data_IF_216774862191
#
_entry.id   IF_216774862191
#
_cell.length_a   1.000
_cell.length_b   1.000
_cell.length_c   1.000
_cell.angle_alpha   90.00
_cell.angle_beta   90.00
_cell.angle_gamma   90.00
#
_symmetry.space_group_name_H-M   'P 1'
#
loop_
_entity.id
_entity.type
_entity.pdbx_description
1 polymer ?
#
# COMPACT_ATOMS: atom_id res chain seq x y z
N UNK A 1 -1.97 -7.32 -5.40
CA UNK A 1 -3.53 -7.44 -4.96
C UNK A 1 -3.52 -9.19 -4.97
N UNK A 2 -2.97 -10.22 -5.66
CA UNK A 2 -2.70 -11.30 -5.96
C UNK A 2 -2.71 -11.90 -4.46
N UNK A 3 -1.83 -12.17 -3.43
CA UNK A 3 -2.20 -12.23 -2.41
C UNK A 3 -3.22 -12.74 -1.68
N UNK A 4 -3.95 -12.06 -1.90
CA UNK A 4 -5.72 -11.54 -1.37
C UNK A 4 -6.23 -12.30 -2.03
N UNK A 5 -6.66 -12.34 -3.32
CA UNK A 5 -7.19 -12.58 -4.28
C UNK A 5 -6.89 -13.81 -4.73
N UNK A 6 -5.41 -14.57 -4.97
CA UNK A 6 -5.38 -15.88 -5.51
C UNK A 6 -4.04 -16.65 -4.76
N UNK A 7 -3.83 -16.20 -3.40
CA UNK A 7 -2.97 -16.98 -2.32
C UNK A 7 -1.45 -16.85 -2.95
N UNK A 8 -1.35 -16.06 -3.93
CA UNK A 8 -0.01 -16.23 -4.43
C UNK A 8 0.63 -15.59 -3.65
N UNK A 9 2.04 -16.05 -3.22
CA UNK A 9 3.30 -15.29 -2.15
C UNK A 9 4.33 -15.45 -2.83
N UNK A 10 4.80 -14.20 -3.16
CA UNK A 10 6.15 -14.41 -4.65
C UNK A 10 6.97 -12.69 -4.25
N UNK A 11 8.03 -12.61 -3.91
CA UNK A 11 9.24 -11.84 -4.11
C UNK A 11 8.15 -10.23 -4.58
N UNK A 12 7.70 -10.52 -5.38
CA UNK A 12 6.53 -8.98 -6.23
C UNK A 12 5.77 -8.54 -4.88
N UNK A 13 4.77 -9.67 -4.32
CA UNK A 13 3.76 -9.35 -3.33
C UNK A 13 4.75 -9.13 -1.86
N UNK A 14 5.97 -9.50 -1.67
CA UNK A 14 6.77 -9.03 -0.65
C UNK A 14 7.12 -7.37 -0.83
N UNK A 15 7.28 -7.33 -1.97
CA UNK A 15 7.97 -5.31 -2.45
C UNK A 15 6.80 -4.93 -2.38
N UNK A 16 5.61 -5.09 -2.53
CA UNK A 16 4.28 -4.44 -2.13
C UNK A 16 4.09 -4.14 -1.04
N UNK A 17 4.18 -5.19 -0.35
CA UNK A 17 4.33 -5.32 1.19
C UNK A 17 5.02 -3.92 1.76
N UNK A 18 6.04 -4.14 1.36
CA UNK A 18 6.76 -3.14 1.73
C UNK A 18 6.97 -2.09 1.51
N UNK A 19 6.55 -1.71 0.50
CA UNK A 19 5.60 0.17 0.06
C UNK A 19 4.76 0.50 1.21
N UNK A 20 3.77 -0.28 1.43
CA UNK A 20 2.83 -0.10 2.64
C UNK A 20 3.60 0.14 3.66
N UNK A 21 4.87 -1.09 4.01
CA UNK A 21 5.81 -0.73 4.89
C UNK A 21 6.22 0.88 5.94
N UNK A 22 6.66 1.19 4.63
CA UNK A 22 7.43 2.66 4.12
C UNK A 22 6.51 3.37 4.63
N UNK A 23 5.57 3.33 4.07
CA UNK A 23 4.25 4.29 4.56
C UNK A 23 3.83 4.49 6.22
N UNK A 24 4.26 3.25 7.03
CA UNK A 24 3.89 3.45 8.09
C UNK A 24 5.02 4.02 8.53
N UNK A 25 6.29 4.03 8.43
CA UNK A 25 7.63 4.35 8.56
C UNK A 25 7.11 5.61 8.96
N UNK A 26 6.92 6.04 8.01
CA UNK A 26 6.76 8.25 7.64
C UNK A 26 5.27 8.10 8.16
N UNK A 27 4.46 7.76 8.27
CA UNK A 27 3.47 7.98 9.39
C UNK A 27 3.34 7.75 10.42
N UNK A 28 4.73 6.99 11.34
CA UNK A 28 4.89 7.20 12.62
C UNK A 28 4.09 5.92 13.59
N UNK A 29 3.61 5.17 12.51
CA UNK A 29 2.83 3.57 13.04
C UNK A 29 1.41 3.93 12.50
N UNK A 30 0.86 5.20 11.53
CA UNK A 30 -0.30 5.25 11.46
C UNK A 30 -0.86 4.24 10.66
N UNK A 31 -2.02 3.91 10.72
CA UNK A 31 -3.27 2.44 10.30
C UNK A 31 -3.32 2.84 8.75
N UNK A 32 -2.87 1.79 7.53
CA UNK A 32 -3.19 2.01 6.72
C UNK A 32 -4.33 1.87 5.96
N UNK A 33 -5.44 2.45 5.36
CA UNK A 33 -6.64 2.92 5.21
C UNK A 33 -7.47 2.35 6.41
N UNK A 34 -7.41 3.03 7.60
CA UNK A 34 -7.45 2.90 8.70
C UNK A 34 -9.14 3.17 8.44
N UNK A 35 -9.59 3.95 7.76
CA UNK A 35 -11.25 3.89 8.49
C UNK A 35 -11.84 2.94 6.48
N UNK A 36 -11.25 1.85 6.27
CA UNK A 36 -11.40 0.94 5.22
C UNK A 36 -11.62 -0.33 6.12
N UNK A 37 -13.02 -1.02 5.59
CA UNK A 37 -13.21 -2.57 5.79
C UNK A 37 -11.88 -3.23 4.83
N UNK A 38 -11.91 -5.05 5.14
CA UNK A 38 -11.00 -5.40 4.29
C UNK A 38 -10.89 -5.70 2.94
N UNK A 39 -12.85 -5.55 2.54
CA UNK A 39 -13.53 -5.80 1.06
C UNK A 39 -13.42 -4.81 0.55
N UNK A 40 -13.28 -3.15 1.79
CA UNK A 40 -13.29 -1.88 0.59
C UNK A 40 -11.54 -1.44 0.15
N UNK A 41 -10.99 -2.27 1.13
CA UNK A 41 -9.63 -2.06 0.89
C UNK A 41 -9.28 -2.69 -0.28
N UNK A 42 -9.59 -4.07 -0.72
CA UNK A 42 -9.65 -4.88 -2.04
C UNK A 42 -9.91 -3.74 -3.23
N UNK A 43 -11.50 -3.37 -3.33
CA UNK A 43 -12.03 -2.37 -4.28
C UNK A 43 -10.97 -1.25 -4.26
N UNK A 44 -10.44 -0.46 -3.33
CA UNK A 44 -10.12 0.73 -3.44
C UNK A 44 -8.83 0.44 -4.18
N UNK A 45 -7.94 -1.18 -3.90
CA UNK A 45 -6.34 -0.70 -4.72
C UNK A 45 -6.57 -1.85 -5.48
N UNK A 46 -7.75 -2.37 -6.06
CA UNK A 46 -7.85 -3.16 -7.05
C UNK A 46 -8.47 -2.20 -8.52
N UNK A 47 -8.71 -3.15 -9.63
CA UNK A 47 -9.45 -2.42 -10.80
C UNK A 47 -11.01 -2.84 -10.91
N UNK A 48 -11.28 -1.16 -10.68
CA UNK A 48 -10.72 -0.03 -11.38
C UNK A 48 -9.99 1.06 -11.05
N UNK A 49 -9.94 1.02 -9.80
CA UNK A 49 -9.88 2.28 -8.81
C UNK A 49 -8.28 2.65 -8.36
N UNK A 50 -7.61 1.30 -8.34
CA UNK A 50 -5.82 1.49 -8.55
C UNK A 50 -5.57 2.89 -7.32
N UNK A 51 -6.81 2.45 -6.48
CA UNK A 51 -6.40 3.47 -4.86
C UNK A 51 -4.70 3.08 -4.35
N UNK A 52 -3.63 4.49 -4.08
CA UNK A 52 -2.62 4.50 -3.43
C UNK A 52 -3.00 5.44 -2.10
N UNK A 53 -2.03 4.79 -1.10
CA UNK A 53 -1.52 5.54 0.12
C UNK A 53 -1.06 6.58 -0.31
N UNK A 54 -2.01 8.05 0.58
CA UNK A 54 -1.64 9.20 0.91
C UNK A 54 -0.14 9.58 0.87
N UNK A 55 0.95 10.36 0.26
CA UNK A 55 1.50 11.21 0.58
C UNK A 55 1.78 11.48 1.91
N UNK A 56 2.49 11.38 3.21
CA UNK A 56 3.10 11.09 4.53
C UNK A 56 3.58 12.77 4.44
N UNK A 57 3.11 13.86 5.21
CA UNK A 57 3.66 15.44 5.04
C UNK A 57 5.11 15.22 5.05
N UNK A 58 5.61 14.23 5.97
CA UNK A 58 7.22 14.34 6.08
C UNK A 58 8.13 13.83 5.11
N UNK A 59 7.41 12.66 4.31
CA UNK A 59 7.99 11.76 3.04
C UNK A 59 8.28 12.42 2.08
N UNK A 60 9.92 12.25 2.07
CA UNK A 60 10.29 12.97 0.61
C UNK A 60 9.91 12.22 -0.67
N UNK A 61 9.41 13.31 -1.59
CA UNK A 61 9.21 13.07 -3.21
C UNK A 61 9.39 11.60 -3.81
N UNK A 62 10.91 11.67 -3.24
CA UNK A 62 11.85 10.09 -3.81
C UNK A 62 11.24 9.02 -3.20
N UNK A 63 10.98 8.83 -2.04
CA UNK A 63 10.82 7.86 -1.35
C UNK A 63 8.92 7.42 -1.44
N UNK A 64 8.34 8.59 -1.93
CA UNK A 64 6.78 7.92 -2.65
C UNK A 64 6.98 7.88 -3.44
N UNK A 65 7.80 8.15 -4.02
CA UNK A 65 7.71 7.34 -5.67
C UNK A 65 8.22 6.06 -5.69
N UNK A 66 8.85 5.94 -4.98
CA UNK A 66 9.27 4.47 -4.60
C UNK A 66 8.27 3.30 -4.46
N UNK A 67 7.33 4.19 -3.44
CA UNK A 67 6.10 3.63 -2.50
C UNK A 67 5.38 2.97 -3.96
N UNK A 68 4.98 4.25 -4.90
CA UNK A 68 4.29 4.04 -5.57
C UNK A 68 4.72 2.75 -7.00
N UNK A 69 6.14 2.64 -7.26
CA UNK A 69 6.93 1.49 -7.93
C UNK A 69 6.52 0.53 -7.15
N UNK A 70 6.21 0.06 -5.72
CA UNK A 70 6.32 -1.19 -5.22
C UNK A 70 4.75 -1.41 -5.42
#
# INVERSE_FOLDING_TARGET
>A
PECILYLKFTSSSDVWAFGVCLWEMFTYGFQPWAAFSGQQILEAIDAPNFQRLERPECCPDAYYSLMLEC
#
